data_IF_875317747316
#
_entry.id   IF_875317747316
#
_cell.length_a   1.000
_cell.length_b   1.000
_cell.length_c   1.000
_cell.angle_alpha   90.00
_cell.angle_beta   90.00
_cell.angle_gamma   90.00
#
_symmetry.space_group_name_H-M   'P 1'
#
loop_
_entity.id
_entity.type
_entity.pdbx_description
1 polymer ?
2 polymer ?
3 polymer ?
4 non-polymer ?
5 non-polymer ?
6 water ?
#
# COMPACT_ATOMS: atom_id res chain seq x y z
N UNK A 6 -17.32 2.94 -1.58
CA UNK A 6 -17.04 3.47 -0.22
C UNK A 6 -18.29 4.14 0.37
N UNK A 7 -18.10 4.87 1.47
CA UNK A 7 -19.11 5.59 2.27
C UNK A 7 -18.98 5.02 3.68
N UNK A 8 -18.64 3.74 3.71
CA UNK A 8 -18.44 3.01 4.94
C UNK A 8 -16.96 2.60 4.91
N UNK A 9 -16.13 3.44 4.29
CA UNK A 9 -14.70 3.18 4.17
C UNK A 9 -13.96 3.17 5.50
N UNK A 10 -12.86 2.42 5.55
CA UNK A 10 -12.07 2.40 6.75
C UNK A 10 -12.59 1.66 7.95
N UNK A 11 -13.83 1.16 7.91
CA UNK A 11 -14.43 0.39 9.01
C UNK A 11 -14.43 -1.09 8.61
N UNK A 12 -13.52 -1.86 9.21
CA UNK A 12 -13.37 -3.27 8.88
C UNK A 12 -14.47 -4.17 9.43
N UNK A 13 -15.10 -4.98 8.57
CA UNK A 13 -16.18 -5.91 8.97
C UNK A 13 -15.84 -6.77 10.19
N UNK A 14 -14.60 -7.26 10.26
CA UNK A 14 -14.19 -8.12 11.38
C UNK A 14 -13.62 -7.42 12.60
N UNK A 15 -13.49 -6.10 12.55
CA UNK A 15 -12.92 -5.36 13.69
C UNK A 15 -13.82 -4.19 14.13
N UNK A 16 -13.61 -2.99 13.60
CA UNK A 16 -14.43 -1.84 13.96
C UNK A 16 -15.94 -2.13 14.03
N UNK A 17 -16.44 -2.83 13.01
CA UNK A 17 -17.86 -3.19 12.92
C UNK A 17 -18.35 -4.12 14.05
N UNK A 18 -17.45 -4.90 14.62
CA UNK A 18 -17.80 -5.82 15.71
C UNK A 18 -17.26 -5.27 17.02
N UNK A 19 -16.57 -4.15 16.93
CA UNK A 19 -15.94 -3.50 18.08
C UNK A 19 -14.79 -4.38 18.63
N UNK A 20 -14.11 -5.08 17.72
CA UNK A 20 -12.97 -5.90 18.09
C UNK A 20 -11.74 -5.17 17.58
N UNK A 21 -10.67 -5.20 18.36
CA UNK A 21 -9.44 -4.54 17.96
C UNK A 21 -8.41 -5.55 17.52
N UNK A 22 -7.58 -5.18 16.54
CA UNK A 22 -6.51 -6.07 16.12
C UNK A 22 -5.36 -6.02 17.13
N UNK A 23 -4.48 -7.01 17.07
CA UNK A 23 -3.35 -7.16 17.96
C UNK A 23 -2.44 -5.96 18.19
N UNK A 24 -2.21 -5.13 17.18
CA UNK A 24 -1.30 -3.99 17.35
C UNK A 24 -1.83 -2.59 17.12
N UNK A 25 -3.13 -2.43 16.87
CA UNK A 25 -3.63 -1.09 16.60
C UNK A 25 -3.45 -0.10 17.74
N UNK A 26 -3.38 -0.59 18.98
CA UNK A 26 -3.19 0.31 20.13
C UNK A 26 -1.87 1.05 20.05
N UNK A 27 -0.85 0.39 19.48
CA UNK A 27 0.49 0.96 19.32
C UNK A 27 0.38 2.24 18.47
N UNK A 28 -0.45 2.17 17.43
CA UNK A 28 -0.68 3.31 16.56
C UNK A 28 -1.37 4.41 17.32
N UNK A 29 -2.51 4.10 17.95
CA UNK A 29 -3.26 5.09 18.72
C UNK A 29 -2.42 5.74 19.84
N UNK A 30 -1.57 4.94 20.49
CA UNK A 30 -0.74 5.43 21.57
C UNK A 30 0.36 6.39 21.11
N UNK A 31 0.69 6.37 19.83
CA UNK A 31 1.72 7.24 19.31
C UNK A 31 1.16 8.59 18.87
N UNK A 32 -0.15 8.65 18.67
CA UNK A 32 -0.76 9.89 18.22
C UNK A 32 -0.89 10.85 19.39
N UNK A 33 0.26 11.36 19.82
CA UNK A 33 0.34 12.28 20.94
C UNK A 33 0.02 13.72 20.50
N UNK B 1 8.10 -7.28 3.44
CA UNK B 1 8.18 -6.65 4.79
C UNK B 1 9.26 -7.30 5.65
N UNK B 2 10.16 -6.48 6.19
CA UNK B 2 11.26 -6.94 7.05
C UNK B 2 10.91 -6.67 8.51
N UNK B 3 11.04 -7.71 9.35
CA UNK B 3 10.76 -7.62 10.79
C UNK B 3 9.29 -7.33 11.09
N UNK B 4 8.39 -7.84 10.26
CA UNK B 4 6.97 -7.64 10.47
C UNK B 4 6.37 -8.88 11.11
N UNK B 5 5.10 -9.14 10.90
CA UNK B 5 4.46 -10.31 11.46
C UNK B 5 3.30 -10.68 10.58
N UNK B 6 2.85 -11.93 10.70
CA UNK B 6 1.71 -12.42 9.91
C UNK B 6 0.50 -11.57 10.20
N UNK B 7 -0.26 -11.25 9.17
CA UNK B 7 -1.44 -10.45 9.37
C UNK B 7 -2.58 -11.35 9.88
N UNK B 8 -3.51 -10.75 10.62
CA UNK B 8 -4.68 -11.47 11.10
C UNK B 8 -5.65 -11.47 9.92
N UNK B 9 -6.58 -12.42 9.90
CA UNK B 9 -7.56 -12.49 8.84
C UNK B 9 -8.43 -11.23 8.94
N UNK B 10 -8.72 -10.61 7.80
CA UNK B 10 -9.54 -9.42 7.77
C UNK B 10 -8.97 -8.12 8.32
N UNK B 11 -7.69 -8.13 8.69
CA UNK B 11 -7.01 -6.95 9.24
C UNK B 11 -6.78 -5.81 8.24
N UNK B 12 -6.59 -6.14 6.96
CA UNK B 12 -6.40 -5.15 5.88
C UNK B 12 -7.26 -5.58 4.71
N UNK B 13 -8.57 -5.43 4.82
CA UNK B 13 -9.48 -5.83 3.76
C UNK B 13 -9.37 -5.03 2.45
N UNK B 14 -8.53 -3.99 2.47
CA UNK B 14 -8.32 -3.16 1.29
C UNK B 14 -7.07 -3.57 0.52
N UNK B 15 -6.29 -4.50 1.06
CA UNK B 15 -5.06 -4.96 0.41
C UNK B 15 -5.33 -5.70 -0.88
N UNK B 16 -4.66 -5.27 -1.94
CA UNK B 16 -4.80 -5.86 -3.26
C UNK B 16 -3.45 -6.39 -3.77
N UNK B 17 -3.48 -7.47 -4.54
CA UNK B 17 -2.25 -8.03 -5.11
C UNK B 17 -2.28 -7.81 -6.62
N UNK B 18 -1.20 -7.27 -7.18
CA UNK B 18 -1.11 -7.07 -8.63
C UNK B 18 -0.50 -8.37 -9.11
N UNK B 19 -1.17 -9.02 -10.04
CA UNK B 19 -0.71 -10.31 -10.48
C UNK B 19 -0.51 -10.38 -11.99
N UNK B 20 0.65 -10.86 -12.39
CA UNK B 20 0.96 -11.00 -13.80
C UNK B 20 0.33 -12.28 -14.34
N UNK B 21 -0.40 -12.16 -15.45
CA UNK B 21 -1.06 -13.31 -16.06
C UNK B 21 0.00 -14.33 -16.51
N UNK B 22 0.94 -13.88 -17.34
CA UNK B 22 1.99 -14.75 -17.85
C UNK B 22 3.33 -14.05 -17.98
N UNK B 23 4.35 -14.52 -17.24
CA UNK B 23 4.22 -15.67 -16.33
C UNK B 23 3.50 -15.26 -15.05
N UNK B 24 2.66 -16.17 -14.54
CA UNK B 24 1.90 -15.93 -13.32
C UNK B 24 2.89 -15.57 -12.23
N UNK B 25 2.85 -14.32 -11.77
CA UNK B 25 3.75 -13.86 -10.72
C UNK B 25 3.25 -12.59 -10.01
N UNK B 26 3.69 -12.41 -8.76
CA UNK B 26 3.30 -11.24 -7.97
C UNK B 26 4.12 -10.08 -8.49
N UNK B 27 3.43 -8.99 -8.81
CA UNK B 27 4.07 -7.79 -9.32
C UNK B 27 4.24 -6.71 -8.24
N UNK B 28 3.16 -6.43 -7.51
CA UNK B 28 3.14 -5.38 -6.50
C UNK B 28 1.94 -5.46 -5.56
N UNK B 29 1.94 -4.56 -4.59
CA UNK B 29 0.85 -4.41 -3.66
C UNK B 29 -0.02 -3.31 -4.26
N UNK B 30 -1.19 -3.08 -3.68
CA UNK B 30 -2.12 -2.06 -4.15
C UNK B 30 -3.23 -1.97 -3.11
N UNK B 31 -4.16 -1.03 -3.27
CA UNK B 31 -5.26 -0.92 -2.32
C UNK B 31 -6.60 -0.63 -2.97
N UNK B 32 -7.66 -1.10 -2.32
CA UNK B 32 -9.01 -0.91 -2.82
C UNK B 32 -9.55 0.36 -2.20
N UNK B 33 -9.92 1.34 -3.03
CA UNK B 33 -10.44 2.61 -2.53
C UNK B 33 -11.93 2.80 -2.88
N UNK B 34 -12.49 1.85 -3.60
CA UNK B 34 -13.90 1.90 -3.99
C UNK B 34 -14.21 0.55 -4.65
N UNK B 35 -15.47 0.30 -4.98
CA UNK B 35 -15.84 -0.98 -5.62
C UNK B 35 -15.21 -1.21 -6.97
N UNK B 36 -14.73 -0.16 -7.62
CA UNK B 36 -14.12 -0.33 -8.93
C UNK B 36 -12.79 0.40 -9.13
N UNK B 37 -12.21 0.94 -8.05
CA UNK B 37 -10.93 1.66 -8.14
C UNK B 37 -9.82 1.14 -7.23
N UNK B 38 -8.67 0.88 -7.82
CA UNK B 38 -7.50 0.40 -7.10
C UNK B 38 -6.39 1.43 -7.24
N UNK B 39 -5.74 1.73 -6.12
CA UNK B 39 -4.65 2.70 -6.07
C UNK B 39 -3.32 1.95 -5.92
N UNK B 40 -2.31 2.37 -6.67
CA UNK B 40 -1.00 1.71 -6.60
C UNK B 40 0.13 2.70 -6.98
N UNK B 41 1.37 2.22 -7.00
CA UNK B 41 2.52 3.03 -7.38
C UNK B 41 2.66 3.00 -8.90
N UNK B 42 2.89 4.15 -9.52
CA UNK B 42 3.07 4.19 -10.98
C UNK B 42 4.23 3.32 -11.45
N UNK B 43 5.24 3.13 -10.60
CA UNK B 43 6.37 2.32 -11.02
C UNK B 43 6.08 0.82 -11.08
N UNK B 44 4.93 0.41 -10.56
CA UNK B 44 4.55 -0.99 -10.63
C UNK B 44 4.17 -1.35 -12.04
N UNK B 45 3.68 -0.35 -12.78
CA UNK B 45 3.26 -0.53 -14.16
C UNK B 45 4.29 -0.06 -15.19
N UNK B 46 4.82 1.15 -14.96
CA UNK B 46 5.78 1.78 -15.85
C UNK B 46 7.11 2.15 -15.21
N UNK B 47 8.17 1.51 -15.69
CA UNK B 47 9.52 1.77 -15.21
C UNK B 47 10.54 1.33 -16.28
N UNK B 48 10.79 2.20 -17.27
CA UNK B 48 11.72 1.96 -18.39
C UNK B 48 13.10 1.42 -18.06
N UNK B 49 13.72 1.87 -16.95
CA UNK B 49 15.06 1.32 -16.67
C UNK B 49 15.06 -0.20 -16.54
N UNK B 50 13.93 -0.79 -16.17
CA UNK B 50 13.81 -2.23 -16.01
C UNK B 50 12.95 -2.82 -17.13
N UNK B 51 12.73 -2.05 -18.18
CA UNK B 51 11.91 -2.48 -19.29
C UNK B 51 10.50 -2.91 -18.88
N UNK B 52 9.97 -2.25 -17.86
CA UNK B 52 8.63 -2.53 -17.38
C UNK B 52 7.62 -1.52 -17.91
N UNK B 53 6.60 -2.02 -18.58
CA UNK B 53 5.55 -1.17 -19.11
C UNK B 53 4.32 -2.05 -19.37
N UNK B 54 3.54 -2.26 -18.31
CA UNK B 54 2.34 -3.11 -18.38
C UNK B 54 1.08 -2.42 -18.86
N UNK B 55 0.31 -3.14 -19.67
CA UNK B 55 -0.94 -2.62 -20.18
C UNK B 55 -2.05 -3.35 -19.39
N UNK B 56 -3.27 -2.85 -19.47
CA UNK B 56 -4.41 -3.45 -18.76
C UNK B 56 -4.51 -4.97 -18.94
N UNK B 57 -4.28 -5.44 -20.15
CA UNK B 57 -4.40 -6.85 -20.47
C UNK B 57 -3.29 -7.76 -19.93
N UNK B 58 -2.21 -7.16 -19.43
CA UNK B 58 -1.09 -7.96 -18.90
C UNK B 58 -1.31 -8.33 -17.46
N UNK B 59 -2.30 -7.70 -16.82
CA UNK B 59 -2.52 -7.90 -15.40
C UNK B 59 -3.90 -8.30 -14.92
N UNK B 60 -3.90 -8.81 -13.68
CA UNK B 60 -5.09 -9.20 -12.95
C UNK B 60 -4.91 -8.59 -11.55
N UNK B 61 -6.03 -8.30 -10.91
CA UNK B 61 -6.02 -7.73 -9.58
C UNK B 61 -6.68 -8.79 -8.68
N UNK B 62 -5.98 -9.22 -7.63
CA UNK B 62 -6.52 -10.22 -6.70
C UNK B 62 -6.85 -9.56 -5.35
N UNK B 63 -8.14 -9.48 -5.06
CA UNK B 63 -8.65 -8.85 -3.86
C UNK B 63 -9.16 -9.83 -2.81
N UNK B 64 -8.91 -9.54 -1.53
CA UNK B 64 -9.36 -10.38 -0.43
C UNK B 64 -8.40 -11.48 -0.02
N UNK B 65 -7.14 -11.38 -0.46
CA UNK B 65 -6.12 -12.38 -0.15
C UNK B 65 -5.44 -12.29 1.19
N UNK B 66 -4.85 -13.41 1.57
CA UNK B 66 -4.10 -13.56 2.81
C UNK B 66 -2.89 -14.42 2.47
N UNK B 67 -3.14 -15.54 1.81
CA UNK B 67 -2.09 -16.44 1.38
C UNK B 67 -1.44 -15.78 0.17
N UNK B 68 -0.12 -15.77 0.14
CA UNK B 68 0.59 -15.17 -0.98
C UNK B 68 0.48 -15.98 -2.28
N UNK B 69 0.61 -17.30 -2.18
CA UNK B 69 0.60 -18.14 -3.37
C UNK B 69 -0.60 -19.02 -3.70
N UNK B 70 -1.51 -19.23 -2.75
CA UNK B 70 -2.62 -20.13 -3.03
C UNK B 70 -3.83 -19.38 -3.58
N UNK B 71 -4.55 -19.99 -4.53
CA UNK B 71 -5.77 -19.37 -5.06
C UNK B 71 -6.84 -19.66 -4.00
N UNK B 72 -7.16 -18.65 -3.21
CA UNK B 72 -8.11 -18.80 -2.12
C UNK B 72 -9.58 -18.85 -2.52
N UNK B 73 -10.00 -20.04 -2.94
CA UNK B 73 -11.35 -20.30 -3.40
C UNK B 73 -12.43 -19.86 -2.39
N UNK B 74 -13.45 -19.17 -2.91
CA UNK B 74 -14.58 -18.66 -2.13
C UNK B 74 -14.26 -17.43 -1.27
N UNK B 75 -13.00 -17.01 -1.22
CA UNK B 75 -12.62 -15.84 -0.42
C UNK B 75 -12.10 -14.68 -1.29
N UNK B 76 -11.05 -14.94 -2.07
CA UNK B 76 -10.50 -13.89 -2.91
C UNK B 76 -11.31 -13.71 -4.19
N UNK B 77 -11.19 -12.53 -4.80
CA UNK B 77 -11.86 -12.21 -6.05
C UNK B 77 -10.78 -11.67 -6.99
N UNK B 78 -10.77 -12.20 -8.21
CA UNK B 78 -9.81 -11.79 -9.23
C UNK B 78 -10.49 -10.89 -10.25
N UNK B 79 -9.98 -9.68 -10.44
CA UNK B 79 -10.57 -8.75 -11.38
C UNK B 79 -9.64 -8.40 -12.52
N UNK B 80 -10.26 -8.02 -13.64
CA UNK B 80 -9.55 -7.60 -14.84
C UNK B 80 -9.68 -6.08 -14.86
N UNK B 81 -8.70 -5.43 -15.49
CA UNK B 81 -8.67 -3.98 -15.56
C UNK B 81 -9.24 -3.43 -16.85
N UNK B 82 -10.03 -2.38 -16.71
CA UNK B 82 -10.63 -1.70 -17.84
C UNK B 82 -9.71 -0.60 -18.34
N UNK B 83 -9.04 0.09 -17.40
CA UNK B 83 -8.17 1.19 -17.77
C UNK B 83 -7.13 1.46 -16.69
N UNK B 84 -5.97 1.96 -17.10
CA UNK B 84 -4.89 2.30 -16.20
C UNK B 84 -4.64 3.79 -16.37
N UNK B 85 -4.47 4.50 -15.26
CA UNK B 85 -4.22 5.94 -15.28
C UNK B 85 -3.00 6.24 -14.45
N UNK B 86 -1.92 6.62 -15.13
CA UNK B 86 -0.65 6.96 -14.48
C UNK B 86 -0.55 8.48 -14.43
N UNK B 87 -0.10 9.01 -13.29
CA UNK B 87 0.04 10.44 -13.15
C UNK B 87 0.87 10.99 -14.31
N UNK B 88 0.37 12.01 -15.01
CA UNK B 88 1.06 12.61 -16.15
C UNK B 88 2.48 13.11 -15.87
N UNK B 89 2.75 13.54 -14.64
CA UNK B 89 4.06 14.05 -14.26
C UNK B 89 4.93 13.14 -13.38
N UNK B 90 4.62 11.85 -13.42
CA UNK B 90 5.38 10.84 -12.68
C UNK B 90 6.81 10.88 -13.22
N UNK B 91 7.78 11.03 -12.33
CA UNK B 91 9.18 11.11 -12.73
C UNK B 91 9.93 9.80 -12.53
N UNK B 92 9.90 8.95 -13.55
CA UNK B 92 10.60 7.68 -13.46
C UNK B 92 12.07 7.84 -13.74
N UNK B 93 12.44 8.96 -14.35
CA UNK B 93 13.82 9.24 -14.70
C UNK B 93 14.74 9.56 -13.55
N UNK B 94 14.22 10.22 -12.53
CA UNK B 94 15.09 10.59 -11.43
C UNK B 94 14.81 10.08 -10.01
N UNK B 95 13.71 10.54 -9.40
CA UNK B 95 13.42 10.17 -8.02
C UNK B 95 12.05 9.55 -7.74
N UNK B 96 11.36 9.09 -8.78
CA UNK B 96 10.02 8.50 -8.60
C UNK B 96 9.02 9.49 -8.02
N UNK B 97 9.17 10.77 -8.37
CA UNK B 97 8.27 11.81 -7.90
C UNK B 97 6.88 11.58 -8.51
N UNK B 98 5.84 11.76 -7.71
CA UNK B 98 4.46 11.53 -8.15
C UNK B 98 4.27 10.07 -8.58
N UNK B 99 4.77 9.17 -7.75
CA UNK B 99 4.69 7.74 -8.03
C UNK B 99 3.29 7.25 -7.64
N UNK B 100 2.31 7.48 -8.50
CA UNK B 100 0.94 7.10 -8.21
C UNK B 100 0.21 6.71 -9.49
N UNK B 101 -0.74 5.78 -9.38
CA UNK B 101 -1.51 5.31 -10.53
C UNK B 101 -2.84 4.73 -10.07
N UNK B 102 -3.88 4.92 -10.88
CA UNK B 102 -5.21 4.40 -10.60
C UNK B 102 -5.54 3.33 -11.63
N UNK B 103 -6.29 2.32 -11.21
CA UNK B 103 -6.70 1.26 -12.12
C UNK B 103 -8.20 1.07 -11.96
N UNK B 104 -8.93 1.16 -13.05
CA UNK B 104 -10.37 0.98 -13.02
C UNK B 104 -10.68 -0.47 -13.37
N UNK B 105 -11.50 -1.11 -12.55
CA UNK B 105 -11.85 -2.51 -12.76
C UNK B 105 -12.97 -2.62 -13.77
N UNK B 106 -12.95 -3.69 -14.55
CA UNK B 106 -13.99 -3.92 -15.55
C UNK B 106 -15.37 -3.92 -14.90
N UNK B 107 -15.48 -4.66 -13.80
CA UNK B 107 -16.73 -4.78 -13.06
C UNK B 107 -16.47 -4.53 -11.57
N UNK B 108 -17.46 -3.94 -10.87
CA UNK B 108 -17.33 -3.64 -9.44
C UNK B 108 -17.22 -4.92 -8.64
N UNK B 109 -16.45 -4.88 -7.55
CA UNK B 109 -16.29 -6.04 -6.70
C UNK B 109 -17.29 -5.93 -5.57
N UNK B 110 -17.77 -7.06 -5.09
CA UNK B 110 -18.71 -7.07 -3.98
C UNK B 110 -17.88 -7.17 -2.71
N UNK B 111 -18.17 -6.26 -1.78
CA UNK B 111 -17.47 -6.24 -0.52
C UNK B 111 -17.90 -7.41 0.33
N UNK B 112 -17.07 -7.75 1.31
CA UNK B 112 -17.33 -8.88 2.20
C UNK B 112 -16.48 -8.68 3.44
N UNK B 113 -16.41 -9.69 4.29
CA UNK B 113 -15.62 -9.60 5.50
C UNK B 113 -14.15 -9.45 5.20
N UNK B 114 -13.75 -9.86 4.00
CA UNK B 114 -12.34 -9.83 3.58
C UNK B 114 -12.00 -8.79 2.51
N UNK B 115 -13.02 -8.10 2.01
CA UNK B 115 -12.88 -7.10 0.94
C UNK B 115 -13.67 -5.85 1.35
N UNK B 116 -12.96 -4.75 1.56
CA UNK B 116 -13.58 -3.52 2.01
C UNK B 116 -12.58 -2.39 1.72
N UNK B 117 -13.06 -1.27 1.17
CA UNK B 117 -12.17 -0.14 0.84
C UNK B 117 -11.67 0.71 1.99
N UNK B 118 -10.48 1.27 1.79
CA UNK B 118 -9.85 2.14 2.77
C UNK B 118 -10.28 3.59 2.43
N UNK B 119 -10.19 4.50 3.39
CA UNK B 119 -10.55 5.90 3.13
C UNK B 119 -9.34 6.68 2.65
N UNK B 120 -9.58 7.74 1.89
CA UNK B 120 -8.51 8.61 1.43
C UNK B 120 -8.61 9.81 2.35
N UNK B 121 -7.46 10.35 2.78
CA UNK B 121 -7.48 11.49 3.70
C UNK B 121 -8.01 12.81 3.14
N UNK B 122 -8.48 13.65 4.05
CA UNK B 122 -8.98 14.98 3.73
C UNK B 122 -7.93 15.89 4.37
N UNK B 123 -8.01 17.18 4.07
CA UNK B 123 -7.05 18.15 4.61
C UNK B 123 -6.77 18.04 6.10
N UNK B 124 -7.82 18.04 6.91
CA UNK B 124 -7.63 17.97 8.35
C UNK B 124 -7.09 16.66 8.90
N UNK B 125 -7.49 15.54 8.30
CA UNK B 125 -6.99 14.25 8.77
C UNK B 125 -5.49 14.19 8.49
N UNK B 126 -5.09 14.60 7.28
CA UNK B 126 -3.69 14.61 6.91
C UNK B 126 -2.88 15.53 7.82
N UNK B 127 -3.41 16.72 8.11
CA UNK B 127 -2.74 17.67 8.97
C UNK B 127 -2.51 17.13 10.37
N UNK B 128 -3.56 16.56 10.94
CA UNK B 128 -3.51 16.00 12.28
C UNK B 128 -2.66 14.75 12.45
N UNK B 129 -2.73 13.84 11.50
CA UNK B 129 -2.03 12.58 11.63
C UNK B 129 -0.64 12.50 11.04
N UNK B 130 -0.38 13.24 9.98
CA UNK B 130 0.92 13.20 9.34
C UNK B 130 1.94 14.04 10.09
N UNK B 131 2.37 13.52 11.23
CA UNK B 131 3.32 14.18 12.08
C UNK B 131 4.43 13.22 12.51
N UNK B 132 5.68 13.69 12.45
CA UNK B 132 6.84 12.92 12.84
C UNK B 132 6.56 12.25 14.18
N UNK B 133 6.89 10.97 14.28
CA UNK B 133 6.66 10.25 15.51
C UNK B 133 5.40 9.41 15.45
N UNK B 134 4.37 9.91 14.79
CA UNK B 134 3.12 9.16 14.68
C UNK B 134 3.38 7.93 13.85
N UNK B 135 2.76 6.81 14.23
CA UNK B 135 2.96 5.57 13.52
C UNK B 135 1.89 5.23 12.51
N UNK B 136 2.34 4.57 11.45
CA UNK B 136 1.47 4.12 10.38
C UNK B 136 1.71 2.63 10.26
N UNK B 137 1.02 1.98 9.33
CA UNK B 137 1.13 0.55 9.14
C UNK B 137 1.29 0.22 7.68
N UNK B 138 2.26 -0.65 7.37
CA UNK B 138 2.55 -1.07 6.00
C UNK B 138 2.30 -2.57 5.91
N UNK B 139 1.75 -3.03 4.80
CA UNK B 139 1.47 -4.45 4.63
C UNK B 139 1.83 -4.88 3.21
N UNK B 140 2.25 -6.14 3.07
CA UNK B 140 2.60 -6.63 1.75
C UNK B 140 3.15 -8.04 1.79
N UNK B 141 3.35 -8.62 0.62
CA UNK B 141 3.86 -9.97 0.46
C UNK B 141 5.28 -9.94 -0.09
N UNK B 142 5.96 -8.82 0.11
CA UNK B 142 7.32 -8.68 -0.37
C UNK B 142 8.35 -9.44 0.42
N UNK B 143 9.59 -9.31 -0.02
CA UNK B 143 10.70 -9.98 0.63
C UNK B 143 10.81 -9.68 2.09
N UNK B 144 11.12 -10.72 2.85
CA UNK B 144 11.27 -10.67 4.30
C UNK B 144 12.63 -10.19 4.73
N UNK B 145 13.52 -10.08 3.76
CA UNK B 145 14.87 -9.63 4.02
C UNK B 145 15.54 -9.31 2.68
N UNK B 146 16.69 -8.67 2.78
CA UNK B 146 17.56 -8.27 1.66
C UNK B 146 18.00 -6.86 1.98
N UNK B 147 18.56 -6.18 0.98
CA UNK B 147 19.03 -4.82 1.17
C UNK B 147 19.67 -4.34 -0.13
N UNK B 155 12.95 -15.47 2.87
CA UNK B 155 12.73 -14.99 1.48
C UNK B 155 11.37 -14.34 1.30
N UNK B 156 10.45 -15.06 0.65
CA UNK B 156 9.10 -14.57 0.43
C UNK B 156 8.20 -15.19 1.51
N UNK B 157 7.25 -14.40 2.07
CA UNK B 157 6.36 -14.88 3.13
C UNK B 157 5.25 -15.80 2.59
N UNK B 158 4.61 -16.54 3.49
CA UNK B 158 3.52 -17.44 3.11
C UNK B 158 2.22 -16.65 3.16
N UNK B 159 2.11 -15.78 4.16
CA UNK B 159 0.92 -14.96 4.29
C UNK B 159 1.30 -13.49 4.38
N UNK B 160 0.31 -12.62 4.20
CA UNK B 160 0.48 -11.18 4.27
C UNK B 160 1.20 -10.79 5.56
N UNK B 161 2.18 -9.90 5.44
CA UNK B 161 2.94 -9.41 6.59
C UNK B 161 2.50 -7.99 6.94
N UNK B 162 2.82 -7.54 8.14
CA UNK B 162 2.42 -6.20 8.57
C UNK B 162 3.47 -5.67 9.52
N UNK B 163 3.73 -4.36 9.46
CA UNK B 163 4.69 -3.72 10.34
C UNK B 163 4.19 -2.29 10.60
N UNK B 164 4.33 -1.80 11.83
CA UNK B 164 3.89 -0.44 12.20
C UNK B 164 5.17 0.41 12.29
N UNK B 165 5.19 1.55 11.62
CA UNK B 165 6.39 2.39 11.59
C UNK B 165 6.12 3.84 11.84
N UNK B 166 7.04 4.52 12.53
CA UNK B 166 6.83 5.95 12.80
C UNK B 166 7.22 6.85 11.61
N UNK B 167 6.51 7.96 11.45
CA UNK B 167 6.80 8.93 10.39
C UNK B 167 8.08 9.63 10.86
N UNK B 168 8.99 9.93 9.94
CA UNK B 168 10.24 10.60 10.32
C UNK B 168 10.26 12.06 9.81
N UNK B 169 10.95 12.93 10.53
CA UNK B 169 11.04 14.35 10.19
C UNK B 169 11.71 14.50 8.85
N UNK B 170 11.20 15.41 8.02
CA UNK B 170 11.74 15.65 6.68
C UNK B 170 13.28 15.83 6.61
N UNK B 171 13.88 16.67 7.49
CA UNK B 171 15.33 16.86 7.48
C UNK B 171 16.13 15.56 7.60
N UNK B 172 15.68 14.67 8.48
CA UNK B 172 16.34 13.39 8.67
C UNK B 172 16.18 12.56 7.40
N UNK B 173 15.02 12.63 6.77
CA UNK B 173 14.76 11.88 5.55
C UNK B 173 15.72 12.32 4.43
N UNK B 174 15.89 13.63 4.28
CA UNK B 174 16.77 14.19 3.26
C UNK B 174 18.25 13.85 3.48
N UNK B 175 18.68 13.93 4.74
CA UNK B 175 20.06 13.64 5.10
C UNK B 175 20.45 12.16 5.09
N UNK B 176 19.49 11.27 4.84
CA UNK B 176 19.75 9.85 4.81
C UNK B 176 20.03 9.34 3.40
N UNK B 177 19.76 10.16 2.40
CA UNK B 177 19.94 9.72 1.04
C UNK B 177 20.59 10.78 0.13
N UNK B 178 21.00 10.35 -1.06
CA UNK B 178 21.60 11.26 -2.05
C UNK B 178 20.52 11.62 -3.04
N UNK B 179 19.41 10.89 -3.01
CA UNK B 179 18.29 11.11 -3.92
C UNK B 179 17.54 12.39 -3.54
N UNK B 180 17.14 13.15 -4.55
CA UNK B 180 16.42 14.39 -4.31
C UNK B 180 14.97 14.09 -3.85
N UNK B 181 14.65 14.49 -2.63
CA UNK B 181 13.32 14.29 -2.01
C UNK B 181 12.37 15.46 -2.33
N UNK B 182 11.11 15.16 -2.64
CA UNK B 182 10.15 16.21 -2.95
C UNK B 182 9.02 16.25 -1.90
N UNK B 183 8.11 17.21 -2.03
CA UNK B 183 6.99 17.34 -1.11
C UNK B 183 5.94 16.24 -1.30
N UNK B 184 5.99 15.57 -2.43
CA UNK B 184 5.08 14.47 -2.73
C UNK B 184 5.52 13.14 -2.10
N UNK B 185 6.45 13.19 -1.16
CA UNK B 185 6.97 12.00 -0.48
C UNK B 185 7.14 12.28 1.00
N UNK B 186 7.25 11.20 1.77
CA UNK B 186 7.52 11.28 3.19
C UNK B 186 8.24 9.96 3.45
N UNK B 187 9.06 9.92 4.50
CA UNK B 187 9.78 8.69 4.82
C UNK B 187 9.34 8.22 6.20
N UNK B 188 9.58 6.94 6.47
CA UNK B 188 9.19 6.34 7.73
C UNK B 188 10.14 5.22 8.11
N UNK B 189 10.25 5.00 9.41
CA UNK B 189 11.12 3.95 9.91
C UNK B 189 11.62 4.35 11.27
N UNK B 190 12.34 3.44 11.91
CA UNK B 190 12.89 3.70 13.22
C UNK B 190 14.34 4.21 13.06
N UNK B 191 14.74 5.12 13.93
CA UNK B 191 16.11 5.65 13.93
C UNK B 191 16.98 4.57 14.60
N UNK B 192 18.26 4.47 14.20
CA UNK B 192 19.18 3.47 14.75
C UNK B 192 19.19 3.36 16.28
N UNK B 193 18.94 4.48 16.95
CA UNK B 193 18.94 4.53 18.40
C UNK B 193 17.61 4.21 19.07
N UNK B 194 16.61 3.75 18.30
CA UNK B 194 15.29 3.45 18.85
C UNK B 194 15.08 2.01 19.29
N UNK B 195 15.98 1.13 18.88
CA UNK B 195 15.87 -0.26 19.28
C UNK B 195 14.73 -1.08 18.69
N UNK B 196 14.10 -0.58 17.64
CA UNK B 196 13.04 -1.31 16.96
C UNK B 196 13.37 -1.22 15.48
N UNK B 197 13.00 -2.24 14.73
CA UNK B 197 13.28 -2.28 13.30
C UNK B 197 12.01 -2.60 12.52
N UNK B 198 12.16 -2.71 11.21
CA UNK B 198 11.05 -3.01 10.35
C UNK B 198 11.09 -2.10 9.16
N UNK B 199 10.68 -2.59 8.00
CA UNK B 199 10.70 -1.79 6.80
C UNK B 199 9.98 -2.58 5.72
N UNK B 200 9.74 -1.95 4.59
CA UNK B 200 9.13 -2.61 3.46
C UNK B 200 10.35 -3.16 2.71
N UNK B 201 10.11 -3.87 1.63
CA UNK B 201 11.22 -4.41 0.86
C UNK B 201 10.69 -4.73 -0.53
N UNK B 202 11.53 -5.34 -1.36
CA UNK B 202 11.15 -5.68 -2.72
C UNK B 202 9.85 -6.47 -2.73
N UNK B 203 8.92 -6.08 -3.59
CA UNK B 203 7.64 -6.77 -3.69
C UNK B 203 6.51 -6.06 -2.94
N UNK B 204 6.88 -5.20 -1.99
CA UNK B 204 5.92 -4.42 -1.21
C UNK B 204 5.47 -3.17 -1.96
N UNK B 205 6.24 -2.76 -2.97
CA UNK B 205 5.93 -1.59 -3.80
C UNK B 205 4.45 -1.53 -4.12
N UNK B 206 3.91 -0.31 -4.08
CA UNK B 206 2.51 -0.10 -4.41
C UNK B 206 1.52 -0.35 -3.29
N UNK B 207 1.99 -0.94 -2.20
CA UNK B 207 1.11 -1.23 -1.08
C UNK B 207 0.75 0.00 -0.27
N UNK B 208 -0.28 -0.10 0.59
CA UNK B 208 -0.73 1.01 1.43
C UNK B 208 -0.02 1.26 2.77
N UNK B 209 0.13 2.55 3.11
CA UNK B 209 0.66 2.95 4.40
C UNK B 209 -0.64 3.55 4.99
N UNK B 210 -1.18 2.95 6.04
CA UNK B 210 -2.44 3.45 6.59
C UNK B 210 -2.31 3.93 8.02
N UNK B 211 -3.24 4.76 8.46
CA UNK B 211 -3.25 5.22 9.83
C UNK B 211 -4.69 5.19 10.31
N UNK B 212 -4.88 4.98 11.60
CA UNK B 212 -6.24 4.94 12.13
C UNK B 212 -6.54 6.26 12.80
N UNK B 213 -7.58 6.93 12.31
CA UNK B 213 -7.98 8.20 12.88
C UNK B 213 -8.57 8.05 14.28
N UNK B 214 -7.99 8.79 15.24
CA UNK B 214 -8.49 8.71 16.62
C UNK B 214 -9.78 9.53 16.80
N UNK B 215 -10.21 10.26 15.77
CA UNK B 215 -11.42 11.08 15.84
C UNK B 215 -12.67 10.32 15.42
N UNK B 216 -12.60 9.58 14.32
CA UNK B 216 -13.77 8.82 13.85
C UNK B 216 -13.52 7.32 13.71
N UNK B 217 -12.34 6.88 14.13
CA UNK B 217 -11.92 5.48 14.10
C UNK B 217 -11.89 4.74 12.77
N UNK B 218 -11.69 5.48 11.69
CA UNK B 218 -11.60 4.89 10.37
C UNK B 218 -10.14 4.81 9.97
N UNK B 219 -9.86 3.92 9.03
CA UNK B 219 -8.51 3.75 8.51
C UNK B 219 -8.39 4.60 7.26
N UNK B 220 -7.29 5.34 7.15
CA UNK B 220 -7.03 6.20 6.00
C UNK B 220 -5.71 5.83 5.39
N UNK B 221 -5.65 5.85 4.06
CA UNK B 221 -4.39 5.54 3.40
C UNK B 221 -3.64 6.86 3.22
N UNK B 222 -2.51 7.00 3.89
CA UNK B 222 -1.70 8.21 3.82
C UNK B 222 -0.58 8.10 2.81
N UNK B 223 -0.09 6.89 2.59
CA UNK B 223 1.02 6.71 1.68
C UNK B 223 0.93 5.45 0.84
N UNK B 224 1.79 5.39 -0.17
CA UNK B 224 1.92 4.24 -1.08
C UNK B 224 3.38 3.88 -1.04
N UNK B 225 3.69 2.61 -0.78
CA UNK B 225 5.08 2.12 -0.72
C UNK B 225 5.78 2.45 -2.05
N UNK B 226 6.83 3.26 -1.99
CA UNK B 226 7.50 3.69 -3.21
C UNK B 226 8.93 3.15 -3.37
N UNK B 227 9.85 3.56 -2.50
CA UNK B 227 11.23 3.11 -2.65
C UNK B 227 12.04 3.20 -1.37
N UNK B 228 13.21 2.58 -1.42
CA UNK B 228 14.10 2.61 -0.26
C UNK B 228 15.43 2.15 -0.78
N UNK B 229 16.48 2.31 0.01
CA UNK B 229 17.82 1.89 -0.40
C UNK B 229 18.22 0.81 0.57
N UNK B 230 17.90 -0.43 0.22
CA UNK B 230 18.20 -1.53 1.10
C UNK B 230 17.17 -1.61 2.23
N UNK B 231 16.56 -2.78 2.34
CA UNK B 231 15.53 -3.04 3.33
C UNK B 231 16.05 -3.15 4.74
N UNK B 232 15.52 -2.30 5.61
CA UNK B 232 15.87 -2.30 7.03
C UNK B 232 17.37 -2.07 7.34
N UNK B 233 17.91 -0.97 6.81
CA UNK B 233 19.31 -0.63 7.08
C UNK B 233 19.31 0.50 8.09
N UNK B 234 20.22 0.48 9.06
CA UNK B 234 20.28 1.54 10.05
C UNK B 234 20.54 2.86 9.33
N UNK B 235 19.89 3.93 9.78
CA UNK B 235 20.10 5.22 9.18
C UNK B 235 19.45 5.40 7.81
N UNK B 236 18.71 4.40 7.35
CA UNK B 236 18.02 4.48 6.07
C UNK B 236 16.52 4.37 6.35
N UNK B 237 15.68 4.91 5.48
CA UNK B 237 14.24 4.88 5.68
C UNK B 237 13.48 4.57 4.40
N UNK B 238 12.24 4.12 4.55
CA UNK B 238 11.44 3.81 3.38
C UNK B 238 10.76 5.09 2.97
N UNK B 239 10.53 5.27 1.68
CA UNK B 239 9.87 6.46 1.16
C UNK B 239 8.53 6.11 0.58
N UNK B 240 7.56 6.99 0.83
CA UNK B 240 6.20 6.78 0.39
C UNK B 240 5.65 7.95 -0.37
N UNK B 241 4.76 7.66 -1.31
CA UNK B 241 4.05 8.67 -2.08
C UNK B 241 3.02 9.31 -1.15
N UNK B 242 3.10 10.63 -1.03
CA UNK B 242 2.22 11.42 -0.18
C UNK B 242 0.85 11.48 -0.85
N UNK B 243 -0.04 10.57 -0.45
CA UNK B 243 -1.37 10.49 -1.04
C UNK B 243 -2.19 11.78 -1.01
N UNK B 244 -2.21 12.47 0.13
CA UNK B 244 -2.96 13.70 0.17
C UNK B 244 -2.47 14.78 -0.81
N UNK B 245 -1.15 14.94 -0.96
CA UNK B 245 -0.59 15.93 -1.88
C UNK B 245 -1.04 15.66 -3.31
N UNK B 246 -1.40 14.44 -3.61
CA UNK B 246 -1.82 14.11 -4.97
C UNK B 246 -3.34 13.84 -5.09
N UNK B 247 -4.09 14.22 -4.07
CA UNK B 247 -5.53 13.99 -4.05
C UNK B 247 -6.33 14.68 -5.14
N UNK B 248 -5.92 15.88 -5.54
CA UNK B 248 -6.62 16.59 -6.60
C UNK B 248 -6.62 15.76 -7.87
N UNK B 249 -5.49 15.14 -8.16
CA UNK B 249 -5.38 14.31 -9.35
C UNK B 249 -6.31 13.11 -9.26
N UNK B 250 -6.40 12.51 -8.08
CA UNK B 250 -7.27 11.35 -7.88
C UNK B 250 -8.73 11.72 -8.11
N UNK B 251 -9.20 12.80 -7.48
CA UNK B 251 -10.59 13.26 -7.65
C UNK B 251 -10.83 13.48 -9.15
N UNK B 252 -9.90 14.17 -9.78
CA UNK B 252 -9.97 14.45 -11.20
C UNK B 252 -10.23 13.19 -12.01
N UNK B 253 -9.29 12.24 -11.96
CA UNK B 253 -9.43 10.99 -12.72
C UNK B 253 -10.71 10.22 -12.44
N UNK B 254 -11.21 10.31 -11.21
CA UNK B 254 -12.42 9.60 -10.87
C UNK B 254 -13.64 10.40 -11.29
N UNK B 255 -13.50 11.73 -11.34
CA UNK B 255 -14.57 12.63 -11.75
C UNK B 255 -14.93 12.35 -13.21
N UNK B 256 -13.92 12.33 -14.07
CA UNK B 256 -14.15 11.98 -15.46
C UNK B 256 -13.78 10.50 -15.47
N UNK B 257 -14.01 9.81 -16.56
CA UNK B 257 -13.68 8.38 -16.66
C UNK B 257 -14.50 7.43 -15.76
N UNK C 1 6.00 -20.32 -7.36
CA UNK C 1 5.31 -21.44 -6.66
C UNK C 1 3.85 -21.07 -6.38
N UNK C 2 3.27 -20.29 -7.27
CA UNK C 2 1.89 -19.87 -7.14
C UNK C 2 0.97 -20.97 -7.61
N UNK C 3 -0.18 -21.07 -6.98
CA UNK C 3 -1.17 -22.06 -7.33
C UNK C 3 -1.90 -21.54 -8.56
N UNK C 4 -2.26 -22.45 -9.46
CA UNK C 4 -2.96 -22.08 -10.68
C UNK C 4 -4.33 -21.51 -10.37
N UNK C 5 -4.70 -20.49 -11.14
CA UNK C 5 -5.98 -19.87 -10.96
C UNK C 5 -6.87 -20.36 -12.10
N UNK C 6 -8.19 -20.39 -11.90
CA UNK C 6 -9.11 -20.85 -12.95
C UNK C 6 -9.01 -20.10 -14.28
N UNK C 7 -9.01 -20.87 -15.36
CA UNK C 7 -8.92 -20.37 -16.73
C UNK C 7 -9.89 -19.22 -17.05
N UNK C 8 -11.02 -19.18 -16.36
CA UNK C 8 -12.01 -18.14 -16.57
C UNK C 8 -11.39 -16.73 -16.46
N UNK C 10 -7.98 -16.42 -17.05
CA UNK C 10 -6.80 -16.58 -17.90
C UNK C 10 -5.51 -16.66 -17.07
#
# INVERSE_FOLDING_TARGET
TFGSGEADCGLRPLFEKKSLEDKTERELLESYIDGR
IVEGSDAEIGMSPWQVMLFRKSPQELLCGASLISDRWVLTAAHCLLYPPWDKNFTENDLLVRIGKHSRTRYERNIEKISMLEKIYIHPRYNWRENLDRDIALMKLKKPVAFSDYIHPVCLPDRETAASLLQAGYKGRVTGWGNLKETWTANVGKGQPSVLQVVNLPIVERPVCKDSTRIRITDNMFCAGYKPDEGKRGDACEGDSGGPFVMKSPFNNRWYQMGIVSWGEGCDRDGKYGFYTHVFRLKKWIQKVIDQFGE
DFEEIPEEXL
#
